data_IF_758390003986
#
_entry.id   IF_758390003986
#
_cell.length_a   1.000
_cell.length_b   1.000
_cell.length_c   1.000
_cell.angle_alpha   90.00
_cell.angle_beta   90.00
_cell.angle_gamma   90.00
#
_symmetry.space_group_name_H-M   'P 1'
#
loop_
_entity.id
_entity.type
_entity.pdbx_description
1 polymer ?
#
# COMPACT_ATOMS: atom_id res chain seq x y z
N UNK A 1 36.37 -30.45 8.11
CA UNK A 1 34.83 -30.54 8.09
C UNK A 1 34.30 -29.04 8.35
N UNK A 2 34.87 -28.48 9.33
CA UNK A 2 34.12 -27.33 9.32
C UNK A 2 34.02 -26.01 8.82
N UNK A 3 35.41 -26.23 7.96
CA UNK A 3 35.55 -25.21 6.73
C UNK A 3 34.28 -25.03 5.36
N UNK A 4 34.14 -26.72 5.38
CA UNK A 4 33.13 -26.80 4.51
C UNK A 4 32.01 -26.64 4.72
N UNK A 5 31.32 -26.37 5.79
CA UNK A 5 30.00 -26.46 6.63
C UNK A 5 30.12 -24.41 6.14
N UNK A 6 30.75 -24.22 6.38
CA UNK A 6 30.79 -22.46 6.55
C UNK A 6 30.76 -22.18 5.50
N UNK A 7 31.52 -22.47 4.14
CA UNK A 7 31.60 -21.91 2.90
C UNK A 7 29.82 -22.39 2.16
N UNK A 8 29.50 -23.64 2.43
CA UNK A 8 27.54 -24.18 2.22
C UNK A 8 27.11 -23.56 2.81
N UNK A 9 27.19 -23.11 4.02
CA UNK A 9 26.05 -21.71 4.84
C UNK A 9 26.30 -20.92 3.63
N UNK A 10 27.44 -20.03 3.43
CA UNK A 10 27.50 -19.17 2.51
C UNK A 10 26.35 -18.71 1.11
N UNK A 11 26.80 -20.07 0.49
CA UNK A 11 26.09 -20.46 -0.69
C UNK A 11 24.66 -20.43 -0.29
N UNK A 12 23.95 -20.89 0.77
CA UNK A 12 22.49 -20.95 0.62
C UNK A 12 22.35 -20.06 1.19
N UNK A 13 22.94 -19.08 1.80
CA UNK A 13 22.30 -17.62 2.20
C UNK A 13 22.15 -16.77 0.76
N UNK A 14 23.08 -16.93 -0.47
CA UNK A 14 22.96 -16.42 -1.18
C UNK A 14 22.12 -16.81 -2.64
N UNK A 15 21.22 -18.31 -1.84
CA UNK A 15 20.29 -18.76 -2.85
C UNK A 15 18.75 -18.15 -2.50
N UNK A 16 18.88 -18.06 -0.98
CA UNK A 16 17.39 -17.21 -0.97
C UNK A 16 17.04 -16.01 -1.63
N UNK A 17 16.02 -16.33 -2.30
CA UNK A 17 14.66 -14.79 -2.96
C UNK A 17 15.10 -13.92 -1.76
N UNK A 18 15.25 -13.21 -2.02
CA UNK A 18 14.95 -11.16 -1.12
C UNK A 18 13.56 -11.67 -1.20
N UNK A 19 13.13 -12.03 0.13
CA UNK A 19 11.27 -11.71 0.46
C UNK A 19 10.99 -10.30 0.29
N UNK A 20 11.48 -9.11 -0.49
CA UNK A 20 10.93 -7.96 -0.65
C UNK A 20 9.38 -7.62 -0.05
N UNK A 21 9.24 -7.38 0.98
CA UNK A 21 7.94 -7.10 1.22
C UNK A 21 7.49 -5.74 0.81
N UNK A 22 6.51 -5.99 -0.07
CA UNK A 22 5.74 -4.99 -0.64
C UNK A 22 5.07 -3.70 0.42
N UNK A 23 5.01 -2.44 -0.05
CA UNK A 23 4.55 -1.39 0.42
C UNK A 23 3.07 -1.45 0.55
N UNK A 24 2.72 -2.03 -0.47
CA UNK A 24 0.91 -2.43 -0.52
C UNK A 24 0.76 -3.52 -1.43
N UNK A 25 0.01 -4.51 -0.77
CA UNK A 25 -0.13 -5.86 -1.39
C UNK A 25 -1.52 -5.92 -2.49
N UNK A 26 -1.63 -6.27 -3.08
CA UNK A 26 -3.09 -6.55 -3.79
C UNK A 26 -3.47 -5.11 -4.29
N UNK A 27 -3.03 -4.29 -4.58
CA UNK A 27 -3.95 -2.98 -4.86
C UNK A 27 -4.07 -3.10 -6.50
N UNK A 28 -3.96 -4.28 -7.31
CA UNK A 28 -4.69 -3.71 -8.48
C UNK A 28 -5.78 -5.13 -8.19
N UNK A 29 -6.11 -5.28 -7.22
CA UNK A 29 -7.33 -6.66 -6.80
C UNK A 29 -6.95 -8.00 -7.71
N UNK A 30 -6.04 -7.90 -8.29
CA UNK A 30 -5.62 -9.30 -9.31
C UNK A 30 -6.23 -10.63 -8.86
N UNK A 31 -6.39 -10.52 -7.73
CA UNK A 31 -6.61 -12.08 -6.78
C UNK A 31 -8.01 -12.50 -7.24
N UNK A 32 -8.64 -11.40 -7.07
CA UNK A 32 -10.14 -11.04 -7.35
C UNK A 32 -10.82 -11.29 -5.55
N UNK A 33 -10.26 -10.96 -5.01
CA UNK A 33 -10.68 -10.53 -3.42
C UNK A 33 -9.85 -9.75 -2.53
N UNK A 34 -10.24 -9.37 -1.38
CA UNK A 34 -9.99 -8.08 -0.94
C UNK A 34 -8.35 -8.77 0.23
N UNK A 35 -7.84 -10.01 -0.12
CA UNK A 35 -6.64 -10.04 0.19
C UNK A 35 -5.61 -9.12 0.35
N UNK A 36 -5.25 -8.70 1.08
CA UNK A 36 -3.94 -7.55 2.10
C UNK A 36 -5.00 -6.20 2.42
N UNK A 37 -6.50 -6.31 2.09
CA UNK A 37 -7.08 -5.11 2.37
C UNK A 37 -8.45 -5.42 3.58
N UNK A 38 -8.42 -4.64 4.55
CA UNK A 38 -9.45 -4.61 5.64
C UNK A 38 -10.82 -3.83 5.17
N UNK A 39 -11.81 -4.00 5.87
CA UNK A 39 -13.48 -2.98 5.29
C UNK A 39 -13.95 -2.88 6.58
N UNK A 40 -14.27 -1.46 6.82
CA UNK A 40 -14.74 -1.22 8.00
C UNK A 40 -16.15 -0.46 7.17
N UNK A 41 -17.34 -1.17 8.07
CA UNK A 41 -18.74 -0.28 7.91
C UNK A 41 -18.56 0.68 9.23
N UNK A 42 -19.30 2.20 9.29
CA UNK A 42 -19.37 2.83 10.23
C UNK A 42 -18.24 2.87 11.52
N UNK A 43 -17.15 2.16 11.18
CA UNK A 43 -15.81 2.04 12.27
C UNK A 43 -16.41 1.13 12.96
N UNK A 44 -16.99 0.07 12.86
CA UNK A 44 -17.33 -1.23 13.61
C UNK A 44 -16.69 -2.30 12.68
N UNK A 45 -16.22 -2.87 11.87
CA UNK A 45 -15.50 -3.43 10.94
C UNK A 45 -16.61 -4.03 10.08
N UNK A 46 -15.85 -4.98 9.90
CA UNK A 46 -17.07 -5.52 8.16
C UNK A 46 -17.89 -6.41 8.75
N UNK A 47 -19.00 -5.63 7.73
CA UNK A 47 -20.18 -5.98 8.17
C UNK A 47 -20.22 -7.18 6.63
N UNK A 48 -20.72 -8.41 7.02
CA UNK A 48 -21.09 -8.93 5.59
C UNK A 48 -22.42 -9.54 5.40
N UNK A 49 -22.76 -8.66 5.38
CA UNK A 49 -24.61 -9.25 5.52
C UNK A 49 -25.53 -8.51 4.08
N UNK A 50 -24.59 -7.76 3.47
CA UNK A 50 -24.82 -7.07 2.21
C UNK A 50 -24.22 -6.18 1.52
N UNK A 51 -23.66 -5.26 1.11
CA UNK A 51 -23.11 -5.32 -0.12
C UNK A 51 -22.30 -3.80 -0.27
N UNK A 52 -22.27 -3.09 1.07
CA UNK A 52 -20.94 -2.30 1.04
C UNK A 52 -19.81 -2.74 0.71
N UNK A 53 -19.38 -3.69 0.48
CA UNK A 53 -18.15 -4.07 -0.51
C UNK A 53 -18.10 -5.34 -1.27
N UNK A 54 -17.85 -5.03 -2.34
CA UNK A 54 -17.70 -6.67 -3.26
C UNK A 54 -16.62 -6.06 -4.15
N UNK A 55 -16.38 -7.13 -5.00
CA UNK A 55 -15.04 -7.42 -5.93
C UNK A 55 -15.92 -7.31 -7.30
N UNK A 56 -15.18 -6.09 -8.43
CA UNK A 56 -16.26 -6.34 -9.34
C UNK A 56 -15.18 -6.90 -10.32
N UNK A 57 -15.34 -7.36 -11.80
CA UNK A 57 -14.58 -7.78 -12.56
C UNK A 57 -14.06 -9.51 -12.55
N UNK A 58 -13.11 -10.22 -13.53
CA UNK A 58 -12.62 -11.48 -13.08
C UNK A 58 -11.11 -11.36 -13.20
N UNK A 59 -10.55 -12.22 -12.57
CA UNK A 59 -9.23 -12.61 -12.91
C UNK A 59 -8.14 -12.10 -14.00
N UNK A 60 -7.10 -11.65 -14.02
CA UNK A 60 -6.52 -11.07 -13.24
C UNK A 60 -7.15 -9.54 -13.27
N UNK A 61 -8.41 -8.81 -13.95
CA UNK A 61 -8.50 -7.65 -14.05
C UNK A 61 -10.43 -7.65 -12.78
N UNK A 62 -9.72 -7.39 -12.07
CA UNK A 62 -11.06 -6.93 -11.04
C UNK A 62 -10.67 -5.97 -10.20
N UNK A 63 -11.43 -5.14 -9.26
CA UNK A 63 -11.33 -3.75 -8.70
C UNK A 63 -12.47 -4.10 -6.98
N UNK A 64 -11.75 -3.28 -6.46
CA UNK A 64 -12.90 -3.27 -5.16
C UNK A 64 -13.77 -2.09 -5.25
N UNK A 65 -15.03 -2.43 -5.00
CA UNK A 65 -16.13 -1.94 -4.71
C UNK A 65 -16.63 -1.39 -3.42
N UNK A 66 -16.97 -0.14 -3.22
CA UNK A 66 -17.38 -0.06 -1.92
C UNK A 66 -18.60 0.76 -2.07
N UNK A 67 -19.82 0.51 -1.46
CA UNK A 67 -20.92 0.69 -1.78
C UNK A 67 -21.97 1.67 -0.61
N UNK A 68 -22.57 2.57 -0.65
CA UNK A 68 -23.28 3.36 0.41
C UNK A 68 -25.29 3.29 0.00
N UNK A 69 -25.76 3.82 1.08
CA UNK A 69 -27.14 4.10 0.57
C UNK A 69 -28.03 3.35 -0.64
N UNK A 70 -27.66 2.16 -0.79
CA UNK A 70 -28.29 1.65 -1.28
C UNK A 70 -29.16 0.37 -0.26
N UNK A 71 -29.93 0.30 -1.05
CA UNK A 71 -30.84 -0.52 -0.43
C UNK A 71 -31.02 -2.10 0.57
N UNK A 72 -29.40 -2.46 0.14
CA UNK A 72 -28.77 -3.55 0.23
C UNK A 72 -27.56 -3.60 1.19
N UNK A 73 -27.32 -1.89 1.59
CA UNK A 73 -26.28 -1.76 2.41
C UNK A 73 -26.01 -1.20 3.79
N UNK A 74 -25.45 -1.79 4.86
CA UNK A 74 -25.43 -1.59 6.16
C UNK A 74 -24.76 -0.21 6.54
N UNK A 75 -24.00 0.41 5.77
CA UNK A 75 -23.51 2.12 6.44
C UNK A 75 -24.73 3.20 6.34
N UNK A 76 -24.71 3.52 7.25
CA UNK A 76 -25.33 4.56 8.06
C UNK A 76 -24.33 6.38 7.64
N UNK A 77 -23.30 5.97 8.13
CA UNK A 77 -22.53 6.88 7.69
C UNK A 77 -21.34 6.56 6.90
N UNK A 78 -20.66 5.66 6.33
CA UNK A 78 -20.02 5.38 5.10
C UNK A 78 -19.44 4.15 5.29
N UNK A 79 -18.16 4.04 4.53
CA UNK A 79 -17.56 2.52 4.17
C UNK A 79 -15.87 3.06 4.02
N UNK A 80 -15.34 1.97 4.82
CA UNK A 80 -13.69 2.31 4.80
C UNK A 80 -13.27 1.51 4.22
N UNK A 81 -12.64 0.92 2.71
CA UNK A 81 -11.64 0.22 2.78
C UNK A 81 -10.04 0.87 3.14
N UNK A 82 -9.18 -0.10 3.78
CA UNK A 82 -8.45 0.52 3.77
C UNK A 82 -7.40 -0.79 4.22
N UNK A 83 -5.73 -0.18 3.98
CA UNK A 83 -4.64 -1.32 4.33
C UNK A 83 -3.49 -0.52 4.93
N UNK A 84 -2.86 -1.11 5.88
CA UNK A 84 -1.89 -0.73 7.22
C UNK A 84 -0.79 -0.76 5.73
N UNK A 85 -0.06 0.50 5.71
CA UNK A 85 1.09 0.14 5.14
C UNK A 85 2.68 0.06 5.73
N UNK A 86 3.51 -0.99 5.15
CA UNK A 86 5.00 -1.43 5.37
C UNK A 86 5.90 -0.90 4.69
N UNK A 87 6.52 0.42 5.36
CA UNK A 87 7.43 1.09 4.76
C UNK A 87 9.07 0.17 4.98
N UNK A 88 9.59 -1.10 5.56
CA UNK A 88 10.56 -1.89 5.76
C UNK A 88 11.22 -2.34 4.41
N UNK A 89 10.99 -2.02 3.30
CA UNK A 89 11.28 -2.68 2.13
C UNK A 89 11.54 -1.36 1.42
N UNK A 90 11.27 0.14 1.55
CA UNK A 90 11.65 1.00 0.57
C UNK A 90 12.91 1.13 0.81
N UNK A 91 13.79 1.42 -0.50
CA UNK A 91 15.30 1.77 -0.85
C UNK A 91 15.75 3.31 -0.33
N UNK A 92 15.03 3.96 0.43
CA UNK A 92 15.44 5.33 0.95
C UNK A 92 15.14 6.12 -0.09
N UNK A 93 14.81 6.09 -1.48
CA UNK A 93 14.20 7.09 -2.58
C UNK A 93 13.09 7.71 -2.02
N UNK A 94 12.82 8.75 -2.92
CA UNK A 94 11.43 9.04 -3.22
C UNK A 94 10.05 7.80 -3.78
N UNK A 95 9.07 7.82 -2.57
CA UNK A 95 8.12 7.34 -3.01
C UNK A 95 7.33 8.18 -3.86
N UNK A 96 6.17 7.22 -4.68
CA UNK A 96 4.94 8.06 -5.28
C UNK A 96 3.71 6.93 -5.42
N UNK A 97 2.89 7.03 -4.90
CA UNK A 97 1.83 7.29 -4.85
C UNK A 97 0.78 7.09 -5.91
N UNK A 98 -0.23 6.10 -6.49
CA UNK A 98 -0.63 6.56 -7.55
C UNK A 98 -2.15 5.34 -7.39
N UNK A 99 -2.96 5.36 -8.10
CA UNK A 99 -4.12 5.08 -7.99
C UNK A 99 -5.56 4.92 -9.28
N UNK A 100 -6.32 4.66 -9.60
CA UNK A 100 -7.24 4.83 -10.70
C UNK A 100 -8.37 4.78 -9.90
N UNK A 101 -9.48 5.73 -9.76
CA UNK A 101 -10.85 5.81 -8.67
C UNK A 101 -11.93 5.57 -9.86
N UNK A 102 -12.96 5.12 -9.69
CA UNK A 102 -14.65 5.56 -10.44
C UNK A 102 -15.49 5.89 -9.69
N UNK A 103 -16.36 6.67 -9.49
CA UNK A 103 -17.47 6.84 -8.68
C UNK A 103 -18.80 6.98 -9.55
N UNK A 104 -19.78 6.74 -8.64
CA UNK A 104 -20.85 6.51 -9.32
C UNK A 104 -22.20 7.21 -8.62
N UNK A 105 -23.18 7.41 -8.69
CA UNK A 105 -24.05 7.77 -7.85
C UNK A 105 -25.79 7.66 -8.46
N UNK A 106 -26.66 7.05 -7.96
CA UNK A 106 -28.16 6.86 -8.25
C UNK A 106 -28.36 8.37 -8.80
N UNK A 107 -28.52 8.98 -8.29
CA UNK A 107 -29.27 10.67 -7.90
C UNK A 107 -28.01 11.65 -8.58
N UNK A 108 -28.71 12.58 -9.49
CA UNK A 108 -27.24 13.97 -9.20
C UNK A 108 -28.20 15.12 -9.43
N UNK A 109 -27.34 16.04 -8.83
CA UNK A 109 -28.07 17.55 -9.48
C UNK A 109 -28.88 17.83 -9.89
N UNK A 110 -29.13 17.23 -10.99
CA UNK A 110 -30.90 17.67 -11.69
C UNK A 110 -32.18 16.93 -11.13
N UNK A 111 -32.14 16.28 -10.00
CA UNK A 111 -33.14 15.01 -9.41
C UNK A 111 -33.37 16.05 -7.98
N UNK A 112 -34.70 16.14 -7.80
CA UNK A 112 -35.05 17.02 -6.22
C UNK A 112 -34.75 16.46 -5.06
N UNK A 113 -34.29 17.19 -4.30
CA UNK A 113 -33.74 16.84 -3.17
C UNK A 113 -32.43 16.15 -2.90
N UNK A 114 -31.63 16.29 -3.97
CA UNK A 114 -30.12 15.80 -4.62
C UNK A 114 -29.19 16.22 -3.36
N UNK A 115 -28.42 15.43 -2.34
CA UNK A 115 -27.55 15.38 -1.13
C UNK A 115 -26.44 14.56 -2.11
N UNK A 116 -25.52 15.59 -1.82
CA UNK A 116 -24.21 14.82 -2.24
C UNK A 116 -23.42 13.46 -1.79
N UNK A 117 -23.48 12.43 -1.75
CA UNK A 117 -22.33 11.58 -1.09
C UNK A 117 -21.42 11.64 -1.73
N UNK A 118 -19.89 11.80 -0.48
CA UNK A 118 -18.65 12.05 -1.37
C UNK A 118 -17.52 11.18 -0.59
N UNK A 119 -16.55 11.31 -1.24
CA UNK A 119 -15.39 10.17 -1.14
C UNK A 119 -14.25 10.92 -0.34
N UNK A 120 -13.68 10.16 0.84
CA UNK A 120 -11.94 10.45 0.45
C UNK A 120 -11.15 9.71 0.67
N UNK A 121 -10.11 10.40 0.23
CA UNK A 121 -8.95 9.57 0.39
C UNK A 121 -7.67 9.97 1.19
N UNK A 122 -7.35 9.26 2.00
CA UNK A 122 -6.01 9.81 3.09
C UNK A 122 -5.07 9.08 3.89
N UNK A 123 -4.07 9.12 4.56
CA UNK A 123 -3.39 8.11 5.22
C UNK A 123 -3.78 8.61 6.66
N UNK A 124 -4.17 7.39 7.43
CA UNK A 124 -4.54 7.44 8.92
C UNK A 124 -3.76 6.52 9.42
N UNK A 125 -3.04 6.86 10.81
CA UNK A 125 -2.47 6.48 11.80
C UNK A 125 -3.29 5.66 13.33
N UNK A 126 -4.27 6.31 13.19
CA UNK A 126 -5.16 5.81 14.55
C UNK A 126 -5.77 7.09 14.86
N UNK A 127 -5.05 8.14 14.71
CA UNK A 127 -5.14 9.68 15.52
C UNK A 127 -5.73 10.94 14.38
N UNK A 128 -4.58 10.63 13.87
CA UNK A 128 -4.54 12.05 12.83
C UNK A 128 -4.85 11.44 11.68
N UNK A 129 -5.59 12.52 10.48
CA UNK A 129 -5.42 11.94 8.57
C UNK A 129 -4.02 12.71 8.01
N UNK A 130 -4.10 12.51 7.02
CA UNK A 130 -2.24 13.00 6.38
C UNK A 130 -2.95 13.06 4.91
N UNK A 131 -2.40 13.98 4.58
CA UNK A 131 -2.14 13.74 2.54
C UNK A 131 -0.86 13.81 2.59
N UNK A 132 -0.13 14.04 1.48
CA UNK A 132 1.41 13.42 1.05
C UNK A 132 1.97 14.52 1.34
N UNK A 133 1.77 15.71 2.48
CA UNK A 133 2.38 16.89 2.69
C UNK A 133 2.21 16.67 4.23
N UNK A 134 1.83 16.44 5.24
CA UNK A 134 1.30 16.43 6.36
C UNK A 134 0.15 16.16 6.76
N UNK A 135 -0.44 16.48 8.62
CA UNK A 135 -1.36 16.15 9.29
C UNK A 135 -2.57 16.76 9.22
N UNK A 136 -3.93 16.61 9.98
CA UNK A 136 -5.00 17.32 9.33
C UNK A 136 -5.27 17.40 7.89
N UNK A 137 -4.82 16.58 7.20
CA UNK A 137 -5.49 16.86 5.65
C UNK A 137 -5.50 15.89 4.72
N UNK A 138 -6.39 15.64 3.35
CA UNK A 138 -6.69 14.38 2.71
C UNK A 138 -5.90 14.73 1.64
N UNK A 139 -5.65 13.39 1.03
CA UNK A 139 -4.85 13.34 -0.03
C UNK A 139 -5.71 13.97 -1.01
N UNK A 140 -6.95 13.69 -1.34
CA UNK A 140 -8.54 13.55 -2.43
C UNK A 140 -9.79 13.87 -1.76
N UNK A 141 -10.26 14.58 -2.37
CA UNK A 141 -11.73 14.58 -1.69
C UNK A 141 -12.66 15.33 -2.73
N UNK A 142 -13.87 14.63 -3.03
CA UNK A 142 -14.85 15.00 -4.36
C UNK A 142 -16.12 14.50 -3.82
N UNK A 143 -17.08 15.38 -3.81
CA UNK A 143 -18.53 15.35 -4.02
C UNK A 143 -19.11 14.61 -5.07
N UNK A 144 -19.65 13.28 -5.19
CA UNK A 144 -20.04 12.09 -6.61
C UNK A 144 -21.76 12.78 -7.09
N UNK A 145 -21.42 13.48 -8.32
CA UNK A 145 -22.27 14.26 -9.05
C UNK A 145 -22.87 12.72 -10.02
N UNK A 146 -23.08 12.02 -10.00
CA UNK A 146 -23.00 10.85 -11.57
C UNK A 146 -21.60 10.49 -11.04
N UNK A 147 -21.32 9.16 -12.72
CA UNK A 147 -20.33 8.85 -13.11
C UNK A 147 -19.01 9.95 -13.49
N UNK A 148 -17.78 9.67 -12.45
CA UNK A 148 -16.57 10.61 -12.46
C UNK A 148 -15.62 8.97 -12.16
N UNK A 149 -14.11 9.71 -13.40
CA UNK A 149 -12.83 9.03 -13.10
C UNK A 149 -11.84 9.90 -12.62
N UNK A 150 -11.27 9.16 -11.95
CA UNK A 150 -10.15 10.18 -11.51
C UNK A 150 -8.41 8.89 -11.53
N UNK A 151 -7.70 9.93 -12.38
CA UNK A 151 -6.18 9.33 -12.10
C UNK A 151 -5.81 9.67 -11.14
N UNK A 152 -5.28 9.28 -9.70
CA UNK A 152 -4.17 10.07 -9.15
C UNK A 152 -2.61 9.74 -8.96
N UNK A 153 -1.92 10.64 -8.45
CA UNK A 153 -0.51 10.64 -8.25
C UNK A 153 -0.21 11.52 -7.78
N UNK A 154 0.42 11.15 -6.49
CA UNK A 154 1.30 11.80 -5.17
C UNK A 154 2.80 11.32 -5.04
N UNK A 155 3.92 12.16 -4.96
CA UNK A 155 4.78 11.82 -4.25
C UNK A 155 4.74 12.18 -2.41
N UNK A 156 4.89 11.00 -2.16
CA UNK A 156 4.94 11.48 -0.88
C UNK A 156 6.35 11.95 -0.34
N UNK A 157 5.54 12.56 0.70
CA UNK A 157 6.73 13.13 1.94
C UNK A 157 7.49 12.11 2.93
N UNK A 158 8.64 11.55 3.29
CA UNK A 158 9.59 11.21 3.88
C UNK A 158 9.10 11.32 5.19
N UNK A 159 8.47 12.60 5.86
CA UNK A 159 8.04 11.98 7.43
C UNK A 159 6.52 10.92 7.68
N UNK A 160 5.82 10.60 6.44
CA UNK A 160 5.11 9.59 5.81
C UNK A 160 5.70 8.28 6.74
N UNK A 161 7.04 7.84 5.79
CA UNK A 161 7.31 5.99 6.19
C UNK A 161 8.26 6.62 7.39
N UNK A 162 7.85 7.32 8.46
CA UNK A 162 7.98 7.17 10.07
C UNK A 162 7.15 6.85 10.58
N UNK A 163 6.40 7.10 10.04
CA UNK A 163 5.00 7.09 11.02
C UNK A 163 4.78 5.38 11.25
N UNK A 164 4.08 5.13 12.44
CA UNK A 164 4.05 3.96 12.69
C UNK A 164 2.39 3.72 12.55
N UNK A 165 1.59 2.04 11.88
CA UNK A 165 0.52 1.83 12.02
C UNK A 165 -0.12 3.13 11.06
N UNK A 166 0.68 3.28 9.94
CA UNK A 166 0.02 4.06 8.81
C UNK A 166 -0.75 3.30 7.95
N UNK A 167 -2.44 3.63 7.35
CA UNK A 167 -2.93 2.80 6.50
C UNK A 167 -3.33 3.92 5.76
N UNK A 168 -3.54 3.15 4.45
CA UNK A 168 -4.20 4.14 3.13
C UNK A 168 -5.52 3.95 2.80
N UNK A 169 -6.69 4.67 3.45
CA UNK A 169 -7.73 4.85 3.58
C UNK A 169 -8.75 5.17 2.48
N UNK A 170 -9.36 4.64 1.72
CA UNK A 170 -10.79 5.02 0.82
C UNK A 170 -11.95 4.82 1.90
N UNK A 171 -12.54 6.03 1.88
CA UNK A 171 -13.43 6.22 2.36
C UNK A 171 -15.37 6.63 1.38
N UNK A 172 -15.97 5.81 1.43
CA UNK A 172 -17.15 6.35 1.10
C UNK A 172 -18.20 6.89 2.06
N UNK A 173 -18.93 7.96 1.89
CA UNK A 173 -19.39 8.59 3.04
C UNK A 173 -20.76 9.38 2.95
N UNK A 174 -21.62 8.89 3.13
CA UNK A 174 -23.13 9.13 2.93
C UNK A 174 -23.22 10.99 3.44
N UNK A 175 -24.19 11.47 2.17
CA UNK A 175 -23.95 13.19 2.59
C UNK A 175 -25.46 13.30 2.96
N UNK A 176 -25.59 14.22 3.91
CA UNK A 176 -26.69 14.37 4.70
C UNK A 176 -26.81 16.27 4.47
N UNK A 177 -28.37 16.77 4.14
CA UNK A 177 -28.50 17.92 4.08
C UNK A 177 -28.76 18.61 5.80
N UNK A 178 -29.23 19.86 5.49
CA UNK A 178 -29.30 20.74 6.80
C UNK A 178 -30.10 19.78 7.91
N UNK A 179 -31.33 19.42 7.33
CA UNK A 179 -31.58 18.79 8.60
C UNK A 179 -31.15 17.06 9.09
N UNK A 180 -30.24 16.98 8.25
CA UNK A 180 -29.64 15.41 8.95
C UNK A 180 -29.73 14.17 7.90
N UNK A 181 -30.61 14.57 6.91
CA UNK A 181 -31.12 13.40 5.94
C UNK A 181 -30.68 13.17 4.84
N UNK A 182 -30.14 11.67 4.75
CA UNK A 182 -29.47 11.18 2.72
C UNK A 182 -30.61 11.79 1.42
N UNK A 183 -29.87 11.79 0.35
CA UNK A 183 -31.00 11.48 -0.51
C UNK A 183 -31.86 10.60 -0.93
N UNK A 184 -31.66 9.03 0.21
CA UNK A 184 -31.62 7.70 0.13
C UNK A 184 -31.15 6.93 -1.89
N UNK A 185 -30.18 8.10 -2.15
CA UNK A 185 -29.63 7.34 -3.47
C UNK A 185 -28.13 6.96 -3.99
N UNK A 186 -28.18 5.99 -3.89
CA UNK A 186 -27.13 4.72 -3.86
C UNK A 186 -25.91 5.35 -4.64
N UNK A 187 -24.77 5.08 -3.66
CA UNK A 187 -23.20 5.84 -4.24
C UNK A 187 -22.40 4.35 -4.10
N UNK A 188 -21.61 4.35 -5.21
CA UNK A 188 -21.03 3.42 -5.57
C UNK A 188 -19.10 4.13 -5.89
N UNK A 189 -18.29 3.97 -4.93
CA UNK A 189 -16.57 4.00 -5.30
C UNK A 189 -16.18 2.98 -5.57
N UNK A 190 -15.27 2.24 -6.76
CA UNK A 190 -14.60 1.43 -7.51
C UNK A 190 -13.13 2.13 -7.33
N UNK A 191 -12.22 1.26 -6.60
CA UNK A 191 -10.70 1.75 -6.32
C UNK A 191 -10.06 0.09 -7.29
N UNK A 192 -9.22 0.95 -7.70
CA UNK A 192 -8.12 -0.12 -8.78
C UNK A 192 -6.46 0.43 -8.73
N UNK A 193 -5.61 -0.30 -9.21
CA UNK A 193 -4.44 0.28 -9.57
C UNK A 193 -3.39 1.10 -8.45
N UNK A 194 -3.57 0.38 -7.22
CA UNK A 194 -3.28 0.95 -6.05
C UNK A 194 -1.81 0.91 -6.72
N UNK A 195 -0.84 1.84 -6.31
CA UNK A 195 0.53 1.21 -6.11
C UNK A 195 1.51 2.72 -5.37
N UNK A 196 2.60 1.77 -4.52
CA UNK A 196 3.27 2.44 -3.82
C UNK A 196 4.61 2.35 -5.04
N UNK A 197 5.19 3.16 -5.08
CA UNK A 197 6.40 2.66 -5.82
C UNK A 197 7.48 3.66 -5.52
N UNK A 198 9.02 3.45 -5.43
CA UNK A 198 10.24 3.96 -5.57
C UNK A 198 10.59 4.73 -6.83
N UNK A 199 10.78 5.89 -6.70
CA UNK A 199 11.39 6.55 -8.05
C UNK A 199 13.11 6.22 -7.80
N UNK A 200 13.47 5.20 -7.81
CA UNK A 200 14.78 5.11 -8.17
C UNK A 200 15.27 5.12 -9.07
N UNK A 201 16.33 6.02 -8.96
CA UNK A 201 17.63 6.02 -9.96
C UNK A 201 18.53 5.10 -10.06
N UNK A 202 18.43 3.98 -10.99
CA UNK A 202 19.38 2.39 -11.10
C UNK A 202 20.61 3.17 -10.90
N UNK A 203 21.03 3.08 -9.70
CA UNK A 203 22.69 3.17 -9.49
C UNK A 203 23.16 1.75 -9.35
N UNK A 204 24.43 0.91 -10.17
CA UNK A 204 24.31 0.12 -10.30
C UNK A 204 25.43 0.08 -8.84
N UNK A 205 24.65 -1.34 -8.52
CA UNK A 205 25.36 -1.84 -7.19
C UNK A 205 26.81 -1.82 -7.36
N UNK A 206 27.31 -2.30 -6.44
CA UNK A 206 28.60 -2.85 -6.48
C UNK A 206 28.72 -4.59 -7.05
N UNK A 207 29.20 -4.32 -7.43
CA UNK A 207 29.49 -5.77 -7.86
C UNK A 207 29.72 -6.84 -6.19
N UNK A 208 28.68 -7.82 -6.06
CA UNK A 208 29.02 -8.30 -4.99
C UNK A 208 29.89 -10.00 -5.22
N UNK A 209 30.41 -10.17 -6.35
CA UNK A 209 31.46 -10.50 -7.18
C UNK A 209 32.72 -9.80 -6.81
N UNK A 210 33.26 -8.52 -6.93
CA UNK A 210 33.97 -8.20 -6.70
C UNK A 210 34.66 -8.11 -5.21
N UNK A 211 33.47 -7.90 -4.00
CA UNK A 211 33.75 -7.70 -2.69
C UNK A 211 34.00 -9.34 -2.23
N UNK A 212 33.29 -10.58 -3.00
CA UNK A 212 34.04 -11.69 -2.80
C UNK A 212 34.81 -12.14 -2.98
N UNK A 213 35.81 -11.49 -4.16
CA UNK A 213 36.89 -11.43 -4.54
C UNK A 213 38.23 -10.99 -4.18
N UNK A 214 37.51 -9.57 -3.26
CA UNK A 214 38.45 -8.88 -2.16
C UNK A 214 38.39 -9.41 -0.88
N UNK A 215 37.41 -10.05 -0.81
CA UNK A 215 37.14 -11.13 0.59
C UNK A 215 38.09 -11.91 0.51
N UNK A 216 38.43 -13.17 -0.89
CA UNK A 216 38.46 -14.02 -0.52
C UNK A 216 40.04 -13.62 -0.75
N UNK A 217 40.92 -13.15 -1.38
CA UNK A 217 42.16 -12.55 -1.41
C UNK A 217 42.65 -12.08 -0.12
N UNK A 218 41.72 -11.22 0.60
CA UNK A 218 42.13 -10.98 2.07
C UNK A 218 42.38 -12.32 2.95
N UNK A 219 41.22 -13.26 2.70
CA UNK A 219 41.11 -14.09 3.61
C UNK A 219 42.76 -15.43 3.49
N UNK A 220 43.17 -15.48 1.98
CA UNK A 220 44.29 -16.40 1.48
C UNK A 220 45.07 -15.33 1.87
N UNK A 221 45.71 -14.05 1.87
CA UNK A 221 46.85 -13.12 1.97
C UNK A 221 46.75 -13.41 3.59
N UNK A 222 45.85 -13.37 4.48
CA UNK A 222 46.15 -13.74 5.87
C UNK A 222 46.85 -14.84 6.43
N UNK A 223 46.06 -16.04 5.75
CA UNK A 223 46.89 -17.36 5.96
C UNK A 223 48.11 -17.90 5.56
N UNK A 224 48.54 -17.33 4.28
CA UNK A 224 49.73 -17.13 4.02
C UNK A 224 51.22 -16.51 5.00
N UNK A 225 50.76 -15.07 5.45
CA UNK A 225 51.22 -14.41 6.59
C UNK A 225 51.45 -15.18 7.63
N UNK A 226 50.33 -15.34 7.86
CA UNK A 226 50.57 -16.42 9.47
C UNK A 226 51.47 -18.25 9.44
N UNK A 227 51.34 -18.43 8.15
CA UNK A 227 52.88 -19.52 7.94
C UNK A 227 53.94 -19.33 7.90
N UNK A 228 54.06 -18.23 7.32
CA UNK A 228 55.34 -17.20 7.41
C UNK A 228 55.97 -17.06 8.70
N UNK A 229 54.84 -16.30 9.50
CA UNK A 229 55.53 -16.64 10.97
C UNK A 229 55.67 -17.25 11.89
N UNK A 230 55.26 -18.29 11.63
CA UNK A 230 55.12 -19.63 12.19
C UNK A 230 56.78 -20.62 11.63
N UNK A 231 56.89 -20.35 10.37
CA UNK A 231 58.16 -20.72 9.79
C UNK A 231 59.53 -20.22 10.29
N UNK A 232 59.40 -18.56 10.43
CA UNK A 232 60.45 -17.61 11.01
C UNK A 232 60.59 -17.80 12.84
N UNK A 233 59.70 -18.42 13.54
CA UNK A 233 60.41 -19.02 14.74
C UNK A 233 60.59 -20.14 14.81
N UNK A 234 61.03 -21.00 13.98
CA UNK A 234 61.80 -22.17 14.27
C UNK A 234 63.58 -22.03 13.72
N UNK A 235 63.88 -21.16 13.50
CA UNK A 235 65.33 -20.44 12.93
C UNK A 235 66.25 -19.89 14.44
#
# INVERSE_FOLDING_TARGET
>A
MLVYRSILLSFLMLCLPAANAVILENGDFSTCDFSGWERDTDGAGNYSLGNDFSINGTAPSCEAVINVDYTDTEAFFGNTLFQFLDFSSAGGGPLTLSMDIEVNSELTDTDNNFVADYFIISFYDGVDTYDNTGPNQRLFEADINGLASYTLSFLLDASLTSLPNLSLDFQLLLGADDDGFTDLGGSTLRVNNVSITENSVSVPEPSGAILMIVGLAAAFGARVSREKQLSGQRS
#
